data_IF_900718433950
#
_entry.id   IF_900718433950
#
_cell.length_a   1.000
_cell.length_b   1.000
_cell.length_c   1.000
_cell.angle_alpha   90.00
_cell.angle_beta   90.00
_cell.angle_gamma   90.00
#
_symmetry.space_group_name_H-M   'P 1'
#
loop_
_entity.id
_entity.type
_entity.pdbx_description
1 polymer ?
#
# COMPACT_ATOMS: atom_id res chain seq x y z
N UNK A 1 -8.90 -17.14 6.65
CA UNK A 1 -8.11 -16.71 5.76
C UNK A 1 -9.17 -15.84 4.31
N UNK A 2 -10.01 -16.15 3.92
CA UNK A 2 -10.90 -15.34 3.49
C UNK A 2 -11.52 -13.71 3.95
N UNK A 3 -11.88 -14.14 5.45
CA UNK A 3 -11.73 -12.98 6.47
C UNK A 3 -10.94 -11.58 6.16
N UNK A 4 -9.72 -11.89 5.36
CA UNK A 4 -8.80 -11.28 5.43
C UNK A 4 -8.52 -10.33 4.08
N UNK A 5 -9.30 -10.60 3.32
CA UNK A 5 -9.71 -10.03 1.99
C UNK A 5 -11.10 -8.91 2.46
N UNK A 6 -11.87 -9.22 2.95
CA UNK A 6 -13.21 -8.95 3.51
C UNK A 6 -12.55 -7.76 4.90
N UNK A 7 -11.38 -7.83 5.65
CA UNK A 7 -11.49 -6.84 6.35
C UNK A 7 -10.95 -5.23 5.98
N UNK A 8 -11.67 -4.55 6.69
CA UNK A 8 -11.26 -3.41 6.25
C UNK A 8 -11.19 -2.78 4.36
N UNK A 9 -12.59 -3.76 3.78
CA UNK A 9 -12.12 -3.99 2.17
C UNK A 9 -12.53 -2.24 1.56
N UNK A 10 -12.60 -1.54 2.03
CA UNK A 10 -12.92 0.34 1.87
C UNK A 10 -13.50 0.17 0.06
N UNK A 11 -14.27 -0.99 -0.50
CA UNK A 11 -15.12 -1.19 -1.67
C UNK A 11 -14.18 -1.69 -2.17
N UNK A 12 -13.29 -2.08 -1.98
CA UNK A 12 -12.58 -2.82 -3.12
C UNK A 12 -12.34 -4.65 -3.46
N UNK A 13 -12.73 -4.84 -3.94
CA UNK A 13 -12.28 -6.66 -4.95
C UNK A 13 -10.94 -6.83 -4.65
N UNK A 14 -10.26 -7.47 -3.66
CA UNK A 14 -9.57 -7.77 -3.10
C UNK A 14 -9.08 -9.15 -3.51
N UNK A 15 -7.67 -9.43 -4.18
CA UNK A 15 -7.43 -10.79 -4.76
C UNK A 15 -6.13 -10.91 -4.15
N UNK A 16 -5.64 -12.09 -3.33
CA UNK A 16 -4.24 -12.97 -2.80
C UNK A 16 -3.21 -12.78 -4.19
N UNK A 17 -2.01 -11.94 -3.63
CA UNK A 17 -1.36 -11.83 -5.15
C UNK A 17 -0.56 -13.16 -5.02
N UNK A 18 0.01 -13.81 -3.86
CA UNK A 18 0.59 -15.48 -3.14
C UNK A 18 -0.65 -15.63 -2.05
N UNK A 19 -0.72 -17.38 -2.05
CA UNK A 19 -1.24 -18.30 -1.00
C UNK A 19 -0.72 -17.88 -0.02
N UNK A 20 -1.94 -17.23 1.18
CA UNK A 20 -1.34 -17.17 2.43
C UNK A 20 -1.24 -18.44 3.27
N UNK A 21 -0.02 -18.56 3.86
CA UNK A 21 0.28 -19.54 4.74
C UNK A 21 0.20 -19.01 5.98
N UNK A 22 0.18 -17.85 6.76
CA UNK A 22 -0.18 -17.54 8.27
C UNK A 22 -0.68 -16.29 8.61
N UNK A 23 0.17 -15.13 7.67
CA UNK A 23 0.05 -13.87 8.04
C UNK A 23 -0.89 -13.00 7.44
N UNK A 24 -1.57 -13.44 6.48
CA UNK A 24 -1.95 -12.70 5.21
C UNK A 24 -1.11 -12.77 4.21
N UNK A 25 -1.85 -12.85 3.12
CA UNK A 25 -0.55 -12.42 1.65
C UNK A 25 -0.82 -11.04 1.61
N UNK A 26 0.41 -10.53 0.58
CA UNK A 26 0.04 -9.77 -0.17
C UNK A 26 -1.44 -9.71 -1.11
N UNK A 27 -1.95 -8.55 -0.92
CA UNK A 27 -3.64 -8.44 -1.13
C UNK A 27 -3.58 -7.47 -2.74
N UNK A 28 -4.14 -7.66 -3.85
CA UNK A 28 -4.01 -6.91 -5.09
C UNK A 28 -5.57 -6.31 -5.29
N UNK A 29 -6.08 -4.79 -5.60
CA UNK A 29 -6.64 -4.76 -6.38
C UNK A 29 -6.76 -3.82 -7.49
N UNK A 30 -7.55 -3.22 -7.84
CA UNK A 30 -7.42 -2.02 -8.65
C UNK A 30 -8.75 -0.89 -8.25
N UNK A 31 -8.16 0.62 -8.36
CA UNK A 31 -9.05 1.53 -8.29
C UNK A 31 -9.91 1.65 -9.47
N UNK A 32 -11.38 1.56 -8.74
CA UNK A 32 -12.56 1.70 -9.77
C UNK A 32 -12.70 3.01 -10.74
N UNK A 33 -11.95 3.98 -10.06
CA UNK A 33 -12.00 5.28 -10.97
C UNK A 33 -11.42 4.59 -11.74
N UNK A 34 -9.45 4.93 -11.45
CA UNK A 34 -8.77 5.03 -12.01
C UNK A 34 -7.79 3.87 -12.57
N UNK A 35 -8.60 2.68 -12.10
CA UNK A 35 -7.77 1.25 -12.39
C UNK A 35 -6.19 1.21 -12.00
N UNK A 36 -5.90 1.92 -11.11
CA UNK A 36 -4.62 1.91 -10.74
C UNK A 36 -4.54 0.72 -10.02
N UNK A 37 -3.38 -0.09 -10.37
CA UNK A 37 -3.18 -1.31 -8.98
C UNK A 37 -2.46 -0.96 -7.81
N UNK A 38 -3.28 -1.34 -6.98
CA UNK A 38 -2.99 -0.89 -5.25
C UNK A 38 -2.93 -2.67 -4.81
N UNK A 39 -1.53 -2.55 -3.75
CA UNK A 39 -1.29 -3.75 -3.10
C UNK A 39 -1.30 -3.16 -1.70
N UNK A 40 -1.64 -4.72 -0.86
CA UNK A 40 -2.05 -4.09 0.66
C UNK A 40 -1.39 -5.58 1.24
N UNK A 41 -1.18 -5.48 2.63
CA UNK A 41 -1.10 -6.78 3.41
C UNK A 41 -1.90 -5.79 5.13
N UNK A 42 -1.95 -6.80 5.24
CA UNK A 42 -3.13 -7.07 7.09
C UNK A 42 -2.15 -7.27 7.75
N UNK A 43 -2.01 -6.62 8.69
CA UNK A 43 -0.72 -6.99 10.14
C UNK A 43 -2.36 -7.00 11.20
N UNK A 44 -2.56 -8.11 11.55
CA UNK A 44 -3.81 -8.33 12.31
C UNK A 44 -3.83 -8.16 13.81
N UNK A 45 -1.79 -8.95 13.95
CA UNK A 45 -1.63 -8.40 15.47
C UNK A 45 -1.78 -7.43 15.95
N UNK A 46 -1.10 -6.48 15.11
CA UNK A 46 -0.67 -5.02 15.11
C UNK A 46 -1.77 -4.14 14.67
N UNK A 47 -3.36 -4.67 14.96
CA UNK A 47 -4.16 -4.14 14.32
C UNK A 47 -4.00 -2.62 13.10
N UNK A 48 -3.25 -3.35 11.99
CA UNK A 48 -2.55 -2.45 10.87
C UNK A 48 -2.50 -3.16 9.55
N UNK A 49 -2.83 -1.75 8.68
CA UNK A 49 -2.64 -2.14 7.40
C UNK A 49 -1.65 -1.08 6.73
N UNK A 50 -0.85 -1.69 5.46
CA UNK A 50 -0.13 -1.13 4.97
C UNK A 50 -0.73 -1.31 3.18
N UNK A 51 -0.51 -0.36 2.63
CA UNK A 51 -0.47 -0.43 1.63
C UNK A 51 0.40 0.58 0.27
N UNK A 52 0.51 -0.06 -0.85
CA UNK A 52 1.55 0.66 -1.64
C UNK A 52 0.45 0.68 -3.15
N UNK A 53 0.96 2.24 -3.69
CA UNK A 53 0.28 2.03 -4.63
C UNK A 53 1.49 3.31 -5.34
N UNK A 54 1.07 4.03 -6.44
CA UNK A 54 1.86 4.92 -7.41
C UNK A 54 1.37 6.59 -7.30
N UNK A 55 2.09 7.23 -7.62
CA UNK A 55 1.71 8.51 -7.95
C UNK A 55 1.53 9.42 -9.85
N UNK A 56 0.93 10.08 -9.92
CA UNK A 56 1.58 9.98 -11.26
C UNK A 56 2.22 10.17 -12.08
N UNK A 57 3.37 10.44 -11.39
CA UNK A 57 5.07 10.86 -11.69
C UNK A 57 5.56 9.08 -11.52
N UNK A 58 4.82 8.58 -11.20
CA UNK A 58 4.99 6.80 -11.13
C UNK A 58 6.26 6.89 -9.56
N UNK A 59 6.13 7.25 -8.89
CA UNK A 59 6.14 7.31 -7.41
C UNK A 59 5.64 6.59 -6.71
N UNK A 60 6.53 5.48 -5.54
CA UNK A 60 5.24 4.87 -5.09
C UNK A 60 5.11 5.61 -4.23
N UNK A 61 3.56 5.55 -3.62
CA UNK A 61 3.22 6.03 -1.99
C UNK A 61 2.47 4.64 -1.26
N UNK A 62 3.43 5.10 0.00
CA UNK A 62 3.15 4.14 0.83
C UNK A 62 2.57 4.49 2.26
N UNK A 63 1.25 4.16 2.50
CA UNK A 63 0.01 3.78 3.05
C UNK A 63 0.11 3.21 4.23
N UNK A 64 0.46 3.75 5.99
CA UNK A 64 0.36 3.03 6.50
C UNK A 64 -0.84 3.43 7.63
N UNK A 65 -2.11 2.66 7.75
CA UNK A 65 -3.40 3.01 8.84
C UNK A 65 -3.23 2.05 10.09
N UNK A 66 -3.64 2.39 10.95
CA UNK A 66 -3.60 1.56 12.64
C UNK A 66 -4.91 1.87 12.56
N UNK A 67 -5.73 0.82 12.98
CA UNK A 67 -7.30 0.80 13.70
C UNK A 67 -7.78 0.79 14.92
N UNK A 68 -7.35 2.13 15.50
CA UNK A 68 -7.47 2.69 16.85
C UNK A 68 -7.71 3.93 17.24
N UNK A 69 -8.33 4.25 18.13
CA UNK A 69 -9.29 5.47 18.73
C UNK A 69 -8.22 6.41 18.47
N UNK A 70 -8.19 7.59 18.10
CA UNK A 70 -7.81 8.74 17.79
C UNK A 70 -7.02 9.41 19.22
N UNK A 71 -7.48 8.66 20.64
CA UNK A 71 -7.91 9.41 21.68
C UNK A 71 -6.33 10.14 22.88
N UNK A 72 -4.76 9.68 21.64
CA UNK A 72 -3.91 9.78 21.96
C UNK A 72 -2.69 10.10 21.64
N UNK A 73 -1.56 10.28 21.68
CA UNK A 73 0.15 10.97 21.38
C UNK A 73 -0.28 10.19 20.09
N UNK A 74 -0.50 10.76 18.67
CA UNK A 74 -0.19 10.39 17.51
C UNK A 74 0.96 10.11 16.76
N UNK A 75 2.46 10.12 17.82
CA UNK A 75 3.87 10.03 17.14
C UNK A 75 4.04 8.76 17.35
N UNK A 76 5.07 8.63 16.44
CA UNK A 76 5.89 7.02 16.33
C UNK A 76 6.91 7.57 15.73
N UNK A 77 7.88 5.89 16.09
CA UNK A 77 9.20 6.27 15.27
C UNK A 77 8.70 5.29 14.09
N UNK A 78 8.84 5.86 12.71
CA UNK A 78 9.49 5.11 11.58
C UNK A 78 10.58 4.53 10.75
N UNK A 79 11.51 3.73 10.68
CA UNK A 79 12.25 3.94 9.75
C UNK A 79 11.96 3.18 8.46
N UNK A 80 12.29 3.95 7.33
CA UNK A 80 12.49 3.70 5.86
C UNK A 80 13.37 3.12 5.10
N UNK A 81 13.54 2.24 4.65
CA UNK A 81 14.56 1.60 4.08
C UNK A 81 16.09 1.73 4.67
N UNK A 82 17.23 2.34 4.72
CA UNK A 82 18.31 2.18 5.54
C UNK A 82 18.34 3.96 5.66
N UNK A 83 17.40 4.42 5.84
CA UNK A 83 17.43 5.68 6.12
C UNK A 83 17.33 5.87 7.54
N UNK A 84 17.88 6.71 8.55
CA UNK A 84 17.40 6.84 10.32
C UNK A 84 16.39 7.25 10.56
N UNK A 85 15.65 6.78 11.99
CA UNK A 85 14.10 6.37 12.17
C UNK A 85 14.35 7.77 12.46
N UNK A 86 12.89 8.42 11.85
CA UNK A 86 12.35 9.61 12.27
C UNK A 86 11.13 9.70 12.56
N UNK A 87 10.75 10.52 13.69
CA UNK A 87 9.36 10.48 14.17
C UNK A 87 8.53 11.32 13.20
N UNK A 88 7.42 10.64 13.53
CA UNK A 88 6.19 10.61 12.60
C UNK A 88 4.95 11.17 13.45
N UNK A 89 4.06 11.92 12.76
CA UNK A 89 2.74 11.90 13.31
C UNK A 89 1.48 11.84 12.46
N UNK A 90 0.81 10.38 12.79
CA UNK A 90 -0.08 9.99 12.40
C UNK A 90 -1.81 11.14 12.25
N UNK A 91 -2.23 11.36 11.12
CA UNK A 91 -3.35 11.78 10.35
C UNK A 91 -4.68 10.94 11.49
N UNK A 92 -5.56 11.73 11.84
CA UNK A 92 -6.81 10.66 11.84
C UNK A 92 -7.65 11.11 11.61
N UNK A 93 -8.10 9.51 10.96
CA UNK A 93 -9.21 9.50 10.25
C UNK A 93 -10.71 8.91 11.18
N UNK A 94 -11.93 9.59 10.82
CA UNK A 94 -12.96 8.94 11.65
C UNK A 94 -13.11 8.83 13.01
N UNK A 95 -12.25 9.18 13.34
CA UNK A 95 -11.86 9.21 14.53
C UNK A 95 -11.28 7.83 15.35
N UNK A 96 -11.46 6.96 13.89
CA UNK A 96 -10.89 5.31 15.14
C UNK A 96 -9.83 4.70 14.10
N UNK A 97 -9.24 5.78 13.38
CA UNK A 97 -8.22 4.97 11.95
C UNK A 97 -7.02 6.58 12.53
N UNK A 98 -5.91 5.89 12.38
CA UNK A 98 -4.70 6.50 12.47
C UNK A 98 -4.41 6.39 10.96
N UNK A 99 -3.64 7.32 10.45
CA UNK A 99 -2.88 7.14 8.61
C UNK A 99 -2.02 7.89 8.86
N UNK A 100 -1.20 7.24 8.16
CA UNK A 100 0.31 7.70 7.89
C UNK A 100 0.37 7.56 6.29
N UNK A 101 1.07 8.92 5.45
CA UNK A 101 1.56 8.74 3.52
C UNK A 101 3.01 8.91 3.82
N UNK A 102 3.67 8.42 2.98
CA UNK A 102 4.82 8.80 2.41
C UNK A 102 5.38 8.30 1.26
N UNK A 103 5.85 9.15 0.48
CA UNK A 103 6.70 9.48 -1.19
C UNK A 103 7.61 8.55 -1.45
N UNK A 104 8.13 7.43 -2.00
CA UNK A 104 9.33 7.30 -2.22
C UNK A 104 9.36 6.90 -3.67
N UNK A 105 10.44 6.50 -3.86
CA UNK A 105 11.20 6.44 -5.37
C UNK A 105 11.35 4.70 -4.99
N UNK A 106 11.90 4.15 -3.95
CA UNK A 106 12.33 2.87 -4.15
C UNK A 106 11.48 2.27 -2.49
N UNK A 107 11.09 0.83 -2.37
CA UNK A 107 10.84 0.37 -0.97
C UNK A 107 11.82 -0.76 -1.21
N UNK A 108 12.14 -1.16 0.36
CA UNK A 108 12.78 -3.02 0.76
C UNK A 108 12.62 -2.82 1.89
N UNK A 109 12.42 -1.95 2.97
CA UNK A 109 12.24 -2.51 4.13
C UNK A 109 11.16 -1.32 4.77
N UNK A 110 10.41 -1.40 5.91
CA UNK A 110 10.10 -0.38 6.71
C UNK A 110 9.63 -1.03 8.02
N UNK A 111 9.99 -0.28 9.63
CA UNK A 111 9.90 -0.79 10.87
C UNK A 111 9.40 0.56 11.36
N UNK A 112 7.96 0.22 11.81
CA UNK A 112 7.13 0.79 12.51
C UNK A 112 7.56 0.27 14.36
N UNK A 113 7.65 1.28 14.71
CA UNK A 113 7.89 1.11 16.51
C UNK A 113 6.49 1.68 17.10
N UNK A 114 5.52 0.67 17.58
CA UNK A 114 3.92 1.30 18.45
C UNK A 114 4.94 1.10 19.72
N UNK A 115 4.13 1.75 21.20
CA UNK A 115 4.71 2.21 22.17
C UNK A 115 4.80 0.95 22.58
N UNK A 116 4.05 -0.64 22.65
CA UNK A 116 4.47 -2.05 22.93
C UNK A 116 5.01 -3.08 21.82
N UNK A 117 5.21 -2.59 21.02
CA UNK A 117 5.32 -3.54 20.01
C UNK A 117 6.32 -3.04 18.65
N UNK A 118 7.10 -4.07 17.90
CA UNK A 118 7.73 -3.46 16.68
C UNK A 118 6.97 -4.20 15.52
N UNK A 119 6.79 -2.94 14.09
CA UNK A 119 6.35 -3.44 12.90
C UNK A 119 7.39 -4.14 12.17
N UNK A 120 7.51 -5.00 11.38
CA UNK A 120 8.40 -5.19 10.37
C UNK A 120 8.16 -5.68 9.47
N UNK A 121 8.18 -4.54 7.86
CA UNK A 121 7.32 -4.99 6.92
C UNK A 121 8.99 -5.12 5.79
N UNK A 122 8.68 -6.37 5.07
CA UNK A 122 9.76 -6.86 4.03
C UNK A 122 8.64 -6.45 2.80
N UNK A 123 9.15 -5.67 1.77
CA UNK A 123 8.62 -5.53 0.44
C UNK A 123 8.78 -6.54 -0.59
N UNK A 124 10.25 -7.15 -0.15
CA UNK A 124 10.27 -8.40 -1.24
C UNK A 124 9.33 -9.01 -2.09
N UNK A 125 8.26 -9.72 -1.31
CA UNK A 125 7.50 -10.13 -1.78
C UNK A 125 6.20 -9.39 -2.27
N UNK A 126 6.16 -7.87 -2.44
CA UNK A 126 4.91 -7.37 -2.99
C UNK A 126 4.87 -7.10 -4.35
N UNK A 127 6.05 -7.67 -5.26
CA UNK A 127 6.09 -7.57 -6.73
C UNK A 127 6.01 -6.06 -6.83
N UNK A 128 6.76 -5.31 -6.12
CA UNK A 128 6.55 -3.62 -6.30
C UNK A 128 6.68 -2.97 -7.97
N UNK A 129 7.89 -3.61 -8.57
CA UNK A 129 7.68 -3.86 -10.01
C UNK A 129 7.15 -3.52 -10.79
N UNK A 130 5.82 -4.49 -10.22
CA UNK A 130 4.56 -4.37 -11.08
C UNK A 130 3.83 -3.43 -11.17
N UNK A 131 3.43 -2.64 -9.68
CA UNK A 131 2.65 -1.72 -9.68
C UNK A 131 3.30 0.05 -10.51
N UNK A 132 5.32 -0.17 -10.45
CA UNK A 132 5.94 0.67 -11.58
C UNK A 132 5.18 0.60 -12.58
N UNK A 133 5.13 -0.57 -13.52
CA UNK A 133 5.57 -1.38 -14.95
C UNK A 133 4.06 -0.88 -15.20
N UNK A 134 2.88 -1.26 -14.26
CA UNK A 134 1.69 -0.97 -14.40
C UNK A 134 1.05 0.45 -15.08
N UNK A 135 1.80 1.43 -14.13
CA UNK A 135 1.38 2.73 -14.04
C UNK A 135 2.45 3.29 -15.50
N UNK A 136 3.72 3.02 -15.41
CA UNK A 136 4.35 3.40 -16.80
C UNK A 136 3.40 2.86 -17.71
N UNK A 137 3.03 1.65 -18.18
CA UNK A 137 2.05 1.08 -18.98
C UNK A 137 0.90 2.25 -19.16
N UNK A 138 0.00 2.34 -18.39
CA UNK A 138 -0.95 3.38 -18.32
C UNK A 138 -0.37 4.99 -18.86
N UNK A 139 0.46 5.29 -18.56
CA UNK A 139 1.26 6.47 -18.77
C UNK A 139 1.34 6.64 -20.08
N UNK A 140 2.21 5.60 -20.98
CA UNK A 140 2.16 5.67 -22.53
C UNK A 140 1.59 4.84 -22.87
N UNK A 141 0.27 4.68 -23.49
CA UNK A 141 -0.72 3.89 -24.00
C UNK A 141 -0.42 3.17 -25.32
N UNK A 142 0.13 4.87 -26.33
CA UNK A 142 0.35 4.59 -27.46
C UNK A 142 1.86 4.34 -27.72
N UNK A 143 2.70 4.21 -27.16
CA UNK A 143 3.68 3.22 -27.07
C UNK A 143 3.58 2.13 -27.43
N UNK A 144 2.87 1.50 -26.08
CA UNK A 144 2.56 0.15 -25.99
C UNK A 144 1.62 -0.63 -26.86
N UNK A 145 0.34 0.27 -27.33
CA UNK A 145 0.48 0.32 -28.33
C UNK A 145 0.31 -0.40 -30.00
N UNK A 146 1.54 0.44 -30.14
CA UNK A 146 2.28 0.07 -31.67
C UNK A 146 3.27 -1.35 -31.03
N UNK A 147 3.53 -1.33 -29.69
CA UNK A 147 4.33 -2.72 -29.69
C UNK A 147 3.45 -3.96 -29.51
N UNK A 148 2.03 -3.50 -29.81
CA UNK A 148 1.07 -4.96 -29.67
C UNK A 148 0.82 -5.44 -28.91
N UNK A 149 0.69 -4.72 -27.54
CA UNK A 149 0.64 -4.63 -26.19
C UNK A 149 -0.24 -4.10 -26.25
N UNK A 150 -1.71 -3.34 -25.99
CA UNK A 150 -2.34 -2.33 -25.91
C UNK A 150 -2.68 -2.65 -24.36
N UNK A 151 -2.58 -1.43 -23.70
CA UNK A 151 -3.34 -1.11 -22.14
C UNK A 151 -4.62 -1.89 -21.95
N UNK A 152 -4.44 -2.86 -20.97
CA UNK A 152 -5.67 -3.43 -20.90
C UNK A 152 -6.50 -2.33 -20.41
N UNK A 153 -6.45 -1.51 -19.87
CA UNK A 153 -6.90 -0.36 -19.41
C UNK A 153 -6.60 1.00 -19.45
N UNK A 154 -7.10 1.60 -20.22
CA UNK A 154 -6.87 3.37 -20.09
C UNK A 154 -7.64 4.31 -19.35
N UNK A 155 -7.00 4.76 -18.86
CA UNK A 155 -7.50 5.93 -17.88
C UNK A 155 -9.22 6.23 -18.32
N UNK A 156 -9.77 6.24 -17.95
CA UNK A 156 -10.92 6.93 -17.81
C UNK A 156 -10.53 8.60 -16.43
N UNK A 157 -9.91 9.39 -17.24
CA UNK A 157 -9.84 10.39 -16.51
C UNK A 157 -10.23 11.54 -17.53
N UNK A 158 -11.37 12.29 -17.06
CA UNK A 158 -12.09 13.48 -16.77
C UNK A 158 -10.80 14.40 -16.60
#
# INVERSE_FOLDING_TARGET
MFALLSYQSKGYDWQWLSFPFIDGGVQVTRTSDTHQLLLRKVYFFHSAEVSVYTTMDNKLVLHLSRFQACSGPNQTQIQLNQLPPQKVTFSCENNNQLSFSTVTTHLNKMIVNFEESELTINFADWNISDIKKDQFKQLHPHYFERLGQPSKYQWSRD
#
